data_IF_739233828166
#
_entry.id   IF_739233828166
#
_cell.length_a   1.000
_cell.length_b   1.000
_cell.length_c   1.000
_cell.angle_alpha   90.00
_cell.angle_beta   90.00
_cell.angle_gamma   90.00
#
_symmetry.space_group_name_H-M   'P 1'
#
loop_
_entity.id
_entity.type
_entity.pdbx_description
1 polymer ?
#
# COMPACT_ATOMS: atom_id res chain seq x y z
N UNK A 1 0.67 -7.42 -1.30
CA UNK A 1 1.61 -7.50 -1.17
C UNK A 1 2.60 -6.42 -0.74
N UNK A 2 2.35 -5.39 -1.34
CA UNK A 2 2.86 -3.94 -0.89
C UNK A 2 2.46 -3.81 0.34
N UNK A 3 1.21 -3.48 0.97
CA UNK A 3 0.94 -3.51 2.05
C UNK A 3 1.74 -4.02 3.14
N UNK A 4 1.96 -5.84 3.27
CA UNK A 4 2.56 -6.37 3.99
C UNK A 4 3.82 -6.39 4.12
N UNK A 5 4.63 -5.98 2.85
CA UNK A 5 6.01 -5.32 2.68
C UNK A 5 5.96 -3.66 3.71
N UNK A 6 4.96 -3.52 3.70
CA UNK A 6 5.10 -2.28 4.41
C UNK A 6 5.09 -1.86 5.78
N UNK A 7 4.26 -3.35 6.21
CA UNK A 7 4.32 -4.16 7.66
C UNK A 7 5.34 -4.50 7.89
N UNK A 8 6.38 -5.06 7.13
CA UNK A 8 7.10 -5.48 7.50
C UNK A 8 8.55 -4.63 8.10
N UNK A 9 8.61 -3.65 7.05
CA UNK A 9 9.37 -2.36 6.92
C UNK A 9 9.06 -1.94 8.06
N UNK A 10 7.75 -1.46 8.42
CA UNK A 10 7.77 -0.57 9.91
C UNK A 10 8.00 -1.00 11.13
N UNK A 11 8.10 -2.28 11.31
CA UNK A 11 8.70 -3.41 12.46
C UNK A 11 10.06 -3.31 12.47
N UNK A 12 10.50 -3.29 11.23
CA UNK A 12 12.29 -2.77 11.48
C UNK A 12 12.96 -2.19 12.32
N UNK A 13 14.01 -2.14 13.09
CA UNK A 13 14.83 -1.55 13.93
C UNK A 13 15.17 -0.08 12.94
N UNK A 14 15.78 -0.61 12.19
CA UNK A 14 16.53 0.24 10.99
C UNK A 14 14.86 1.23 9.70
N UNK A 15 14.11 0.85 10.13
CA UNK A 15 12.71 1.15 9.15
C UNK A 15 13.12 2.81 8.30
N UNK A 16 13.11 2.84 7.21
CA UNK A 16 13.25 3.67 5.97
C UNK A 16 11.76 4.72 6.18
N UNK A 17 10.70 3.64 6.24
CA UNK A 17 9.16 4.50 6.19
C UNK A 17 8.36 3.64 7.36
N UNK A 18 7.15 3.96 7.59
CA UNK A 18 6.79 3.48 8.90
C UNK A 18 5.02 4.20 8.72
N UNK A 19 4.58 2.86 8.55
CA UNK A 19 2.68 2.55 8.08
C UNK A 19 2.14 2.02 9.17
N UNK A 20 2.04 2.73 9.98
CA UNK A 20 1.46 2.04 11.49
C UNK A 20 0.24 1.39 11.07
N UNK A 21 -0.81 1.70 9.79
CA UNK A 21 -1.89 1.06 9.28
C UNK A 21 -1.73 -0.16 8.75
N UNK A 22 -0.39 -0.32 7.81
CA UNK A 22 -0.39 -1.38 6.98
C UNK A 22 -0.63 -2.88 7.39
N UNK A 23 -0.25 -3.02 8.65
CA UNK A 23 -0.60 -4.20 9.37
C UNK A 23 -2.20 -4.83 9.39
N UNK A 24 -3.21 -3.60 10.38
CA UNK A 24 -4.59 -3.51 10.22
C UNK A 24 -4.78 -4.09 8.69
N UNK A 25 -4.61 -3.35 7.92
CA UNK A 25 -4.77 -3.58 6.83
C UNK A 25 -4.81 -4.77 5.90
N UNK A 26 -3.92 -5.31 6.24
CA UNK A 26 -3.37 -6.82 5.59
C UNK A 26 -4.38 -7.97 5.85
N UNK A 27 -4.13 -7.74 7.14
CA UNK A 27 -5.12 -8.33 8.19
C UNK A 27 -6.50 -8.58 8.06
N UNK A 28 -7.05 -7.25 7.87
CA UNK A 28 -8.49 -7.48 7.51
C UNK A 28 -9.24 -7.34 6.31
N UNK A 29 -8.24 -7.16 5.07
CA UNK A 29 -8.13 -7.13 3.90
C UNK A 29 -8.88 -8.76 3.28
N UNK A 30 -10.13 -8.45 2.43
CA UNK A 30 -10.46 -10.23 2.40
C UNK A 30 -10.29 -9.99 0.35
N UNK A 31 -10.39 -11.39 0.14
CA UNK A 31 -10.71 -11.39 -1.67
C UNK A 31 -11.77 -10.61 -1.78
N UNK A 32 -11.85 -9.82 -2.94
CA UNK A 32 -12.44 -9.16 -3.77
C UNK A 32 -12.56 -9.95 -5.33
N UNK A 33 -14.25 -9.34 -5.69
CA UNK A 33 -14.06 -10.04 -7.25
C UNK A 33 -12.88 -9.44 -8.07
N UNK A 34 -12.79 -9.10 -8.10
CA UNK A 34 -11.11 -8.02 -8.95
C UNK A 34 -9.94 -8.61 -8.48
N UNK A 35 -9.95 -8.99 -7.49
CA UNK A 35 -8.41 -9.91 -6.59
C UNK A 35 -8.96 -10.72 -6.09
N UNK A 36 -9.61 -11.73 -6.51
CA UNK A 36 -9.75 -13.49 -5.73
C UNK A 36 -8.35 -13.90 -5.78
N UNK A 37 -7.16 -13.35 -5.39
CA UNK A 37 -6.03 -14.47 -5.04
C UNK A 37 -6.11 -14.24 -3.85
N UNK A 38 -5.16 -15.60 -3.19
CA UNK A 38 -4.93 -16.01 -1.83
C UNK A 38 -4.98 -14.72 -0.95
N UNK A 39 -5.87 -15.00 0.18
CA UNK A 39 -6.14 -14.27 1.81
C UNK A 39 -4.72 -13.71 1.96
N UNK A 40 -4.81 -12.11 1.90
CA UNK A 40 -3.39 -11.44 2.86
C UNK A 40 -3.53 -11.95 4.25
N UNK A 41 -4.45 -12.42 4.83
CA UNK A 41 -3.84 -13.23 6.09
C UNK A 41 -2.72 -14.03 6.39
N UNK A 42 -1.92 -14.26 5.35
CA UNK A 42 -0.99 -15.49 5.78
C UNK A 42 0.44 -14.54 5.10
N UNK A 43 0.22 -13.34 5.03
CA UNK A 43 1.68 -12.82 4.46
C UNK A 43 2.16 -12.44 5.98
N UNK A 44 3.41 -12.45 6.01
CA UNK A 44 4.54 -11.47 6.83
C UNK A 44 4.18 -10.31 6.81
N UNK A 45 3.72 -9.66 8.26
CA UNK A 45 3.62 -8.66 8.58
C UNK A 45 4.39 -8.19 9.60
N UNK A 46 5.49 -9.00 9.81
CA UNK A 46 6.55 -8.45 10.95
C UNK A 46 8.00 -8.87 10.59
N UNK A 47 9.02 -8.82 10.73
CA UNK A 47 10.17 -9.24 10.27
C UNK A 47 10.35 -10.60 10.62
N UNK A 48 10.14 -10.95 11.67
CA UNK A 48 10.15 -12.64 12.55
C UNK A 48 9.26 -13.33 12.00
N UNK A 49 8.67 -12.78 10.86
CA UNK A 49 7.33 -13.68 10.11
C UNK A 49 7.86 -14.11 8.73
N UNK A 50 9.12 -13.52 8.35
CA UNK A 50 9.77 -13.87 7.07
C UNK A 50 10.63 -15.02 6.99
N UNK A 51 10.22 -16.26 6.36
CA UNK A 51 10.90 -17.36 6.30
C UNK A 51 12.31 -17.06 5.52
N UNK A 52 13.51 -17.25 6.24
CA UNK A 52 14.68 -17.07 6.37
C UNK A 52 15.46 -15.51 6.06
N UNK A 53 14.44 -14.71 6.82
CA UNK A 53 14.22 -13.33 6.59
C UNK A 53 14.88 -12.51 5.64
N UNK A 54 15.99 -11.40 5.51
CA UNK A 54 16.58 -10.96 4.17
C UNK A 54 17.15 -11.71 3.35
N UNK A 55 17.22 -12.92 3.23
CA UNK A 55 17.90 -14.24 2.84
C UNK A 55 16.48 -14.47 1.63
N UNK A 56 15.32 -14.06 1.99
CA UNK A 56 13.47 -14.68 1.20
C UNK A 56 14.14 -14.22 -0.19
N UNK A 57 13.78 -14.64 -0.93
CA UNK A 57 13.79 -14.67 -2.76
C UNK A 57 12.41 -13.50 -2.88
N UNK A 58 11.55 -13.27 -1.78
CA UNK A 58 10.71 -12.53 -2.62
C UNK A 58 10.58 -11.18 -1.26
N UNK A 59 10.58 -11.64 0.16
CA UNK A 59 10.61 -10.65 1.17
C UNK A 59 11.69 -9.83 1.68
N UNK A 60 13.03 -10.34 1.14
CA UNK A 60 14.40 -9.84 1.78
C UNK A 60 14.39 -8.99 0.62
N UNK A 61 14.37 -8.72 -0.58
CA UNK A 61 14.34 -7.99 -2.14
C UNK A 61 13.30 -7.26 -2.61
N UNK A 62 11.97 -7.97 -2.56
CA UNK A 62 10.75 -6.89 -2.69
C UNK A 62 10.55 -5.41 -1.67
N UNK A 63 10.88 -6.65 -0.22
CA UNK A 63 10.39 -5.92 1.11
C UNK A 63 10.98 -4.79 0.80
N UNK A 64 12.44 -4.60 0.66
CA UNK A 64 13.61 -3.87 0.94
C UNK A 64 13.27 -2.50 0.04
N UNK A 65 13.01 -3.01 -1.33
CA UNK A 65 12.18 -1.78 -2.25
C UNK A 65 11.16 -1.52 -2.03
N UNK A 66 10.39 -1.91 -1.12
CA UNK A 66 9.03 -1.37 -1.19
C UNK A 66 8.94 -0.54 0.49
N UNK A 67 10.16 -0.49 1.14
CA UNK A 67 10.42 0.39 2.41
C UNK A 67 10.89 1.85 1.11
N UNK A 68 12.14 1.52 0.46
CA UNK A 68 12.36 2.64 -0.19
C UNK A 68 11.99 3.03 -1.25
N UNK A 69 10.87 2.72 -1.45
CA UNK A 69 10.07 3.25 -2.53
C UNK A 69 8.81 3.74 -1.57
N UNK A 70 8.51 3.41 -0.48
CA UNK A 70 7.61 4.46 0.24
C UNK A 70 8.27 5.30 0.76
N UNK A 71 9.45 5.47 1.08
CA UNK A 71 10.49 6.36 2.03
C UNK A 71 10.36 7.73 0.70
N UNK A 72 10.98 7.11 -0.61
CA UNK A 72 10.71 8.07 -1.90
C UNK A 72 9.32 8.67 -2.18
N UNK A 73 8.13 8.16 -1.72
CA UNK A 73 6.88 8.65 -2.37
C UNK A 73 6.23 9.44 -1.09
N UNK A 74 6.63 9.62 0.00
CA UNK A 74 6.19 9.73 1.16
C UNK A 74 6.93 11.33 0.95
N UNK A 75 8.16 11.05 0.72
CA UNK A 75 9.10 12.71 0.63
C UNK A 75 8.67 13.68 0.08
N UNK A 76 8.30 13.05 -1.57
CA UNK A 76 8.21 13.95 -2.54
C UNK A 76 7.04 14.74 -2.37
N UNK A 77 5.64 13.83 -2.63
CA UNK A 77 4.24 14.50 -2.31
C UNK A 77 4.53 15.82 -0.60
N UNK A 78 5.02 15.41 0.26
CA UNK A 78 4.91 15.91 1.58
C UNK A 78 6.20 17.43 1.29
N UNK A 79 6.96 16.97 0.57
CA UNK A 79 8.13 18.52 -0.28
C UNK A 79 7.10 19.19 -1.00
N UNK A 80 6.86 19.11 -2.06
CA UNK A 80 5.96 19.50 -2.82
C UNK A 80 4.80 20.64 -2.47
N UNK A 81 4.13 19.79 -1.20
CA UNK A 81 3.04 20.73 -0.16
C UNK A 81 3.67 21.82 0.48
N UNK A 82 4.33 21.66 1.14
CA UNK A 82 4.96 22.72 2.16
C UNK A 82 5.67 23.88 1.17
N UNK A 83 6.07 23.29 0.23
CA UNK A 83 6.45 24.57 -1.56
C UNK A 83 5.20 24.84 -1.58
N UNK A 84 3.94 25.06 -1.14
CA UNK A 84 2.86 26.04 -1.78
C UNK A 84 1.62 24.66 -2.44
N UNK A 85 2.28 23.88 -2.87
CA UNK A 85 1.12 23.02 -3.50
C UNK A 85 -0.34 22.67 -2.35
N UNK A 86 -1.27 22.54 -3.01
CA UNK A 86 -2.43 22.19 -2.02
C UNK A 86 -3.35 20.86 -2.61
N UNK A 87 -3.50 20.02 -3.57
CA UNK A 87 -3.74 19.28 -3.92
C UNK A 87 -2.80 17.60 -4.41
N UNK A 88 -2.64 17.18 -3.77
CA UNK A 88 -2.09 15.96 -3.94
C UNK A 88 -3.27 14.54 -4.64
N UNK A 89 -2.58 14.07 -5.38
CA UNK A 89 -3.58 13.05 -6.09
C UNK A 89 -2.93 11.42 -6.16
N UNK A 90 -3.37 10.34 -5.18
CA UNK A 90 -3.01 9.14 -5.48
C UNK A 90 -3.62 8.46 -6.17
N UNK A 91 -3.00 7.77 -7.45
CA UNK A 91 -3.33 6.75 -8.27
C UNK A 91 -3.58 5.59 -8.41
N UNK A 92 -4.07 5.09 -8.05
CA UNK A 92 -4.11 3.38 -7.56
C UNK A 92 -4.10 3.07 -5.88
N UNK A 93 -5.08 3.91 -5.07
CA UNK A 93 -4.57 4.36 -3.99
C UNK A 93 -4.32 2.84 -3.75
N UNK A 94 -5.43 1.95 -3.63
CA UNK A 94 -5.52 0.53 -3.21
C UNK A 94 -5.45 0.92 -1.56
N UNK A 95 -4.33 0.12 -0.89
CA UNK A 95 -4.18 0.12 0.48
C UNK A 95 -3.06 1.57 0.95
N UNK A 96 -2.92 2.55 0.14
CA UNK A 96 -2.11 3.34 0.56
C UNK A 96 -2.75 4.22 1.43
N UNK A 97 -2.15 4.56 2.59
CA UNK A 97 -2.23 5.18 3.83
C UNK A 97 -1.60 6.77 4.07
N UNK A 98 -1.48 7.04 2.91
CA UNK A 98 -0.93 8.52 2.70
C UNK A 98 -1.37 9.27 3.56
N UNK A 99 -2.66 9.31 2.66
CA UNK A 99 -3.65 10.73 3.14
C UNK A 99 -3.91 10.56 4.95
N UNK A 100 -4.13 9.43 5.74
CA UNK A 100 -3.81 8.71 6.93
C UNK A 100 -2.91 9.56 7.55
N UNK A 101 -1.39 9.36 7.87
CA UNK A 101 -0.42 9.07 8.22
C UNK A 101 0.67 10.28 8.07
N UNK A 102 0.71 10.95 7.09
CA UNK A 102 1.78 12.19 6.38
C UNK A 102 1.48 13.35 6.67
N UNK A 103 2.00 13.85 7.25
CA UNK A 103 1.37 15.42 8.00
C UNK A 103 1.37 16.33 7.45
N UNK A 104 0.37 16.55 6.56
CA UNK A 104 -0.20 16.85 5.19
C UNK A 104 -0.07 18.64 5.89
N UNK A 105 0.63 19.86 5.13
CA UNK A 105 0.20 20.88 5.83
C UNK A 105 -1.35 21.58 5.53
N UNK A 106 -2.11 22.98 6.71
CA UNK A 106 -3.14 22.98 6.29
C UNK A 106 -3.86 23.51 5.22
N UNK A 107 -5.26 23.45 5.02
CA UNK A 107 -5.46 23.60 3.22
C UNK A 107 -5.02 22.57 1.82
N UNK A 108 -4.51 21.14 2.80
CA UNK A 108 -4.20 20.51 2.05
C UNK A 108 -5.72 19.72 1.73
N UNK A 109 -5.56 19.15 0.61
CA UNK A 109 -6.50 18.50 0.02
C UNK A 109 -6.05 17.25 -0.69
N UNK A 110 -5.93 15.89 0.08
CA UNK A 110 -5.81 14.48 -0.76
C UNK A 110 -6.82 14.09 -1.36
N UNK A 111 -7.01 13.59 -3.08
CA UNK A 111 -7.51 12.84 -3.20
C UNK A 111 -7.09 11.44 -3.49
N UNK A 112 -7.86 10.17 -3.45
CA UNK A 112 -7.69 8.84 -3.50
C UNK A 112 -8.03 8.65 -4.51
N UNK A 113 -7.75 7.94 -6.00
CA UNK A 113 -8.30 7.83 -6.91
C UNK A 113 -7.95 5.86 -7.44
N UNK A 114 -9.41 4.89 -7.12
CA UNK A 114 -8.79 3.71 -7.30
C UNK A 114 -10.13 3.39 -8.16
N UNK A 115 -9.98 1.99 -8.14
CA UNK A 115 -10.93 1.14 -9.14
C UNK A 115 -12.30 0.68 -8.41
N UNK A 116 -12.97 0.41 -8.52
CA UNK A 116 -14.21 -0.24 -8.02
C UNK A 116 -13.81 -1.77 -7.68
N UNK A 117 -14.41 -2.39 -6.86
CA UNK A 117 -14.15 -3.70 -6.39
C UNK A 117 -15.25 -4.38 -7.19
N UNK A 118 -16.55 -4.14 -7.86
CA UNK A 118 -17.12 -4.53 -9.08
C UNK A 118 -16.72 -3.92 -10.51
N UNK A 119 -16.42 -5.12 -11.33
CA UNK A 119 -16.26 -4.34 -12.64
C UNK A 119 -17.56 -3.41 -13.09
N UNK A 120 -17.16 -2.49 -13.99
CA UNK A 120 -18.11 -1.68 -14.26
C UNK A 120 -19.14 -2.01 -15.41
N UNK A 121 -20.07 -2.02 -15.93
CA UNK A 121 -21.08 -2.63 -16.40
C UNK A 121 -20.55 -2.72 -17.94
N UNK A 122 -19.73 -2.00 -18.39
CA UNK A 122 -18.88 -2.07 -20.19
C UNK A 122 -17.75 -3.38 -19.88
N UNK A 123 -17.50 -3.74 -18.41
CA UNK A 123 -16.27 -4.67 -18.32
C UNK A 123 -16.54 -5.59 -17.59
N UNK A 124 -18.17 -6.15 -17.34
CA UNK A 124 -18.87 -7.68 -17.19
C UNK A 124 -19.06 -8.67 -18.97
N UNK A 125 -18.90 -9.77 -18.94
CA UNK A 125 -18.99 -11.12 -19.95
C UNK A 125 -20.32 -10.20 -19.96
N UNK A 126 -20.73 -10.61 -21.27
CA UNK A 126 -22.25 -10.56 -21.98
C UNK A 126 -22.69 -11.86 -21.40
N UNK A 127 -24.04 -11.51 -20.61
CA UNK A 127 -24.92 -12.90 -20.30
C UNK A 127 -24.81 -14.18 -21.37
N UNK A 128 -24.34 -15.16 -20.71
CA UNK A 128 -23.91 -16.43 -21.63
C UNK A 128 -22.97 -16.32 -22.87
N UNK A 129 -22.12 -15.72 -22.76
CA UNK A 129 -20.31 -15.77 -22.94
C UNK A 129 -19.98 -17.01 -21.93
N UNK A 130 -19.26 -18.17 -22.68
CA UNK A 130 -18.72 -19.09 -22.06
C UNK A 130 -18.02 -19.34 -21.00
#
# INVERSE_FOLDING_TARGET
>A
MVAAARAVETHRPDALARDVYAEHLVRAARPSARWPARPSARWPVRPDQVPDGDADPLWGRLGRYFGLRTRVLDDFPLRQTYGGVRQAVLLGAGLDTRALRLDWPSGCTVFEVDQEDHPPPWARPPPGAP
#
